data_IF_499282752984
#
_entry.id   IF_499282752984
#
_cell.length_a   1.000
_cell.length_b   1.000
_cell.length_c   1.000
_cell.angle_alpha   90.00
_cell.angle_beta   90.00
_cell.angle_gamma   90.00
#
_symmetry.space_group_name_H-M   'P 1'
#
loop_
_entity.id
_entity.type
_entity.pdbx_description
1 polymer ?
#
# COMPACT_ATOMS: atom_id res chain seq x y z
N UNK A 1 2.69 18.62 -15.71
CA UNK A 1 3.35 17.58 -14.73
C UNK A 1 2.52 17.90 -13.94
N UNK A 2 1.95 16.73 -12.77
CA UNK A 2 1.02 16.99 -11.50
C UNK A 2 0.86 17.49 -10.58
N UNK A 3 0.42 18.56 -10.27
CA UNK A 3 0.59 19.30 -9.52
C UNK A 3 1.54 18.62 -8.10
N UNK A 4 2.62 19.82 -7.49
CA UNK A 4 3.40 18.88 -6.62
C UNK A 4 2.26 18.88 -5.16
N UNK A 5 1.79 17.97 -4.84
CA UNK A 5 1.46 17.73 -3.08
C UNK A 5 1.82 17.92 -2.22
N UNK A 6 2.00 19.16 -1.33
CA UNK A 6 2.63 19.03 0.04
C UNK A 6 1.91 19.00 0.65
N UNK A 7 3.66 18.63 1.69
CA UNK A 7 2.84 18.21 3.14
C UNK A 7 1.27 18.76 4.08
N UNK A 8 1.48 19.76 3.69
CA UNK A 8 0.71 21.04 4.10
C UNK A 8 -0.63 21.24 3.29
N UNK A 9 -0.68 21.14 2.45
CA UNK A 9 -2.15 20.70 1.68
C UNK A 9 -2.94 19.21 2.04
N UNK A 10 -1.84 18.67 2.14
CA UNK A 10 -2.21 16.94 2.54
C UNK A 10 -3.08 16.83 3.98
N UNK A 11 -2.45 17.66 4.53
CA UNK A 11 -2.75 18.10 6.27
C UNK A 11 -4.16 18.81 6.33
N UNK A 12 -4.22 20.00 5.74
CA UNK A 12 -5.53 20.91 5.62
C UNK A 12 -6.30 19.95 4.51
N UNK A 13 -6.37 18.96 3.85
CA UNK A 13 -7.66 18.74 3.21
C UNK A 13 -8.32 17.59 4.12
N UNK A 14 -7.15 16.33 4.65
CA UNK A 14 -7.48 15.36 5.70
C UNK A 14 -8.03 15.90 6.95
N UNK A 15 -7.95 16.74 7.20
CA UNK A 15 -8.17 17.69 8.71
C UNK A 15 -10.13 17.40 8.56
N UNK A 16 -10.64 17.88 7.34
CA UNK A 16 -12.18 17.96 7.06
C UNK A 16 -12.29 17.79 5.94
N UNK A 17 -12.08 17.79 4.98
CA UNK A 17 -12.78 17.88 3.51
C UNK A 17 -12.60 16.91 2.59
N UNK A 18 -11.40 15.92 2.84
CA UNK A 18 -11.46 14.79 2.12
C UNK A 18 -11.16 13.32 2.74
N UNK A 19 -12.09 12.39 3.03
CA UNK A 19 -12.27 10.73 3.59
C UNK A 19 -11.40 10.01 3.58
N UNK A 20 -10.47 10.34 2.40
CA UNK A 20 -9.20 9.33 2.10
C UNK A 20 -8.00 10.11 0.89
N UNK A 21 -6.80 9.47 0.86
CA UNK A 21 -6.17 9.63 0.20
C UNK A 21 -5.82 8.25 -1.02
N UNK A 22 -5.17 8.81 -2.09
CA UNK A 22 -4.65 7.17 -3.16
C UNK A 22 -3.27 8.12 -3.68
N UNK A 23 -2.24 7.19 -3.18
CA UNK A 23 -0.69 7.38 -3.96
C UNK A 23 -0.84 6.43 -4.81
N UNK A 24 -0.48 6.57 -6.15
CA UNK A 24 0.27 5.71 -6.70
C UNK A 24 0.94 5.81 -7.66
N UNK A 25 2.59 4.91 -7.23
CA UNK A 25 3.79 4.99 -7.67
C UNK A 25 3.84 3.81 -8.88
N UNK A 26 4.95 3.69 -9.45
CA UNK A 26 5.69 2.93 -10.19
C UNK A 26 6.77 2.35 -9.34
N UNK A 27 7.03 1.44 -8.89
CA UNK A 27 8.02 0.62 -8.23
C UNK A 27 9.02 0.43 -9.45
N UNK A 28 10.01 0.19 -9.32
CA UNK A 28 11.46 -0.02 -10.11
C UNK A 28 11.84 -1.12 -8.86
N UNK A 29 12.18 -2.77 -9.64
CA UNK A 29 12.99 -3.45 -8.97
C UNK A 29 14.29 -2.89 -8.28
N UNK A 30 14.44 -3.44 -7.26
CA UNK A 30 16.05 -3.00 -7.08
C UNK A 30 17.15 -3.72 -7.90
N UNK A 31 17.15 -4.27 -8.55
CA UNK A 31 17.99 -5.09 -9.59
C UNK A 31 18.13 -4.27 -11.10
N UNK A 32 17.02 -3.23 -10.87
CA UNK A 32 17.10 -1.94 -12.14
C UNK A 32 15.95 -2.86 -13.50
N UNK A 33 16.03 -2.06 -14.18
CA UNK A 33 15.02 -2.41 -14.72
C UNK A 33 15.16 -3.47 -15.81
N UNK A 34 13.84 -4.08 -15.73
CA UNK A 34 13.79 -5.25 -15.86
C UNK A 34 14.03 -6.58 -15.24
N UNK A 35 14.53 -6.29 -13.74
CA UNK A 35 15.22 -7.01 -12.66
C UNK A 35 13.52 -8.04 -12.27
N UNK A 36 14.13 -9.48 -12.18
CA UNK A 36 13.60 -10.17 -11.88
C UNK A 36 12.40 -9.91 -10.00
N UNK A 37 11.20 -9.57 -10.32
CA UNK A 37 10.61 -9.71 -8.89
C UNK A 37 9.42 -11.35 -8.77
N UNK A 38 9.85 -11.36 -7.62
CA UNK A 38 9.12 -12.79 -6.86
C UNK A 38 8.06 -12.47 -6.23
N UNK A 39 7.03 -12.65 -6.67
CA UNK A 39 5.81 -12.23 -6.06
C UNK A 39 5.54 -13.32 -4.82
N UNK A 40 4.68 -13.25 -3.51
CA UNK A 40 4.26 -13.77 -2.42
C UNK A 40 3.70 -15.34 -3.30
N UNK A 41 4.42 -16.23 -3.26
CA UNK A 41 3.83 -17.80 -3.29
C UNK A 41 3.37 -18.34 -1.79
N UNK A 42 1.56 -18.62 -2.05
CA UNK A 42 0.96 -19.13 -1.38
C UNK A 42 1.57 -20.58 -1.09
N UNK A 43 0.87 -21.86 -0.49
CA UNK A 43 0.78 -22.94 0.09
C UNK A 43 1.07 -23.98 -1.50
N UNK A 44 1.50 -24.59 -1.90
CA UNK A 44 1.61 -25.24 -2.96
C UNK A 44 2.43 -24.36 -4.30
N UNK A 45 3.03 -23.63 -3.93
CA UNK A 45 3.64 -22.76 -4.63
C UNK A 45 3.08 -22.27 -6.13
N UNK A 46 2.07 -21.46 -5.56
CA UNK A 46 0.97 -20.98 -6.55
C UNK A 46 0.91 -19.38 -6.01
N UNK A 47 0.93 -18.65 -7.77
CA UNK A 47 1.13 -17.29 -6.83
C UNK A 47 -0.67 -17.26 -6.96
N UNK A 48 -0.62 -15.72 -6.01
CA UNK A 48 -2.14 -15.09 -5.84
C UNK A 48 -1.94 -14.12 -7.64
N UNK A 49 -2.98 -14.85 -8.20
CA UNK A 49 -3.20 -13.96 -9.44
C UNK A 49 -4.77 -13.10 -9.46
N UNK A 50 -4.76 -11.82 -9.75
CA UNK A 50 -6.20 -11.13 -10.00
C UNK A 50 -6.04 -10.65 -11.27
N UNK A 51 -7.12 -10.53 -12.11
CA UNK A 51 -8.00 -9.60 -12.86
C UNK A 51 -8.05 -8.10 -12.81
N UNK A 52 -7.35 -7.59 -13.24
CA UNK A 52 -6.93 -6.11 -12.75
C UNK A 52 -7.54 -5.15 -14.41
N UNK A 53 -8.45 -3.88 -13.75
CA UNK A 53 -8.47 -2.80 -15.00
C UNK A 53 -7.31 -2.01 -15.41
N UNK A 54 -6.86 -2.31 -16.52
CA UNK A 54 -5.41 -1.60 -17.15
C UNK A 54 -6.09 -0.58 -18.07
N UNK A 55 -6.32 0.79 -18.09
CA UNK A 55 -6.52 1.85 -18.56
C UNK A 55 -5.46 1.91 -19.62
N UNK A 56 -4.68 1.55 -19.67
CA UNK A 56 -4.00 1.67 -21.24
C UNK A 56 -3.71 1.02 -21.85
N UNK A 57 -4.34 -0.29 -22.19
CA UNK A 57 -4.79 -1.21 -22.68
C UNK A 57 -6.86 -1.15 -22.77
N UNK A 58 -7.53 -0.50 -21.71
CA UNK A 58 -8.85 -0.58 -21.39
C UNK A 58 -9.11 -2.00 -21.98
N UNK A 59 -8.84 -2.47 -20.95
CA UNK A 59 -9.65 -3.90 -20.70
C UNK A 59 -8.86 -4.95 -18.89
N UNK A 60 -9.50 -6.20 -19.01
CA UNK A 60 -8.86 -6.65 -17.94
C UNK A 60 -8.12 -7.08 -17.94
N UNK A 61 -6.44 -7.36 -17.55
CA UNK A 61 -5.36 -7.60 -17.38
C UNK A 61 -4.92 -8.96 -16.28
N UNK A 62 -4.55 -10.14 -17.16
CA UNK A 62 -3.91 -10.75 -15.55
C UNK A 62 -2.96 -10.51 -14.98
N UNK A 63 -3.00 -10.16 -13.36
CA UNK A 63 -1.70 -9.91 -13.04
C UNK A 63 -1.67 -10.68 -11.15
N UNK A 64 -0.29 -10.72 -10.77
CA UNK A 64 0.18 -11.59 -10.07
C UNK A 64 0.37 -10.08 -8.47
N UNK A 65 -0.63 -10.61 -8.07
CA UNK A 65 -0.35 -10.18 -6.34
C UNK A 65 1.04 -9.89 -5.36
N UNK A 66 1.05 -8.58 -5.63
CA UNK A 66 3.14 -8.35 -4.78
C UNK A 66 2.60 -8.50 -3.51
N UNK A 67 1.48 -7.82 -3.13
CA UNK A 67 1.60 -7.46 -2.12
C UNK A 67 0.17 -7.25 -1.22
N UNK A 68 -0.89 -7.59 -0.71
CA UNK A 68 -2.25 -7.92 -0.35
C UNK A 68 -2.51 -6.76 0.33
N UNK A 69 -3.70 -6.68 0.56
CA UNK A 69 -4.44 -5.29 1.78
C UNK A 69 -4.20 -5.85 3.03
N UNK A 70 -4.48 -7.28 3.53
CA UNK A 70 -3.92 -8.07 4.41
C UNK A 70 -3.03 -7.71 5.22
N UNK A 71 -1.69 -8.20 4.19
CA UNK A 71 -0.22 -7.96 4.40
C UNK A 71 0.14 -6.62 4.56
N UNK A 72 -0.29 -5.68 4.15
CA UNK A 72 -0.41 -4.03 4.40
C UNK A 72 -0.69 -4.03 5.79
N UNK A 73 -2.44 -4.49 6.24
CA UNK A 73 -2.98 -4.04 7.18
C UNK A 73 -2.17 -4.70 8.67
N UNK A 74 -1.15 -5.71 8.23
CA UNK A 74 -0.30 -6.45 9.39
C UNK A 74 1.07 -5.82 9.81
N UNK A 75 1.42 -4.74 8.42
CA UNK A 75 2.64 -4.28 9.18
C UNK A 75 2.08 -2.58 9.42
N UNK A 76 1.28 -2.47 8.95
CA UNK A 76 0.51 -1.13 9.48
C UNK A 76 0.45 -1.24 11.18
N UNK A 77 -0.28 -1.96 11.19
CA UNK A 77 -0.98 -2.38 12.82
C UNK A 77 0.35 -2.58 13.87
N UNK A 78 1.31 -3.25 13.55
CA UNK A 78 2.82 -3.44 13.91
C UNK A 78 3.52 -2.62 13.91
N UNK A 79 3.46 -1.48 12.69
CA UNK A 79 3.79 -0.12 12.87
C UNK A 79 3.37 0.66 14.18
N UNK A 80 1.83 0.68 14.06
CA UNK A 80 0.72 1.78 14.82
C UNK A 80 1.58 1.02 16.52
N UNK A 81 1.45 -0.19 16.52
CA UNK A 81 1.71 -0.70 18.04
C UNK A 81 2.87 -0.61 18.45
N UNK A 82 3.86 -0.54 17.73
CA UNK A 82 5.55 0.10 17.75
C UNK A 82 5.55 1.95 18.24
N UNK A 83 4.57 2.64 17.36
CA UNK A 83 4.25 3.87 17.89
C UNK A 83 3.99 4.17 19.41
N UNK A 84 2.77 3.48 19.71
CA UNK A 84 2.05 3.42 20.56
C UNK A 84 3.15 2.85 22.22
N UNK A 85 3.81 1.66 21.67
CA UNK A 85 4.74 1.04 22.88
C UNK A 85 5.85 2.17 23.14
N UNK A 86 6.05 2.91 22.29
CA UNK A 86 7.19 4.15 21.99
C UNK A 86 6.76 5.66 22.59
N UNK A 87 5.40 5.52 23.05
CA UNK A 87 4.48 6.57 23.51
C UNK A 87 4.47 7.84 22.39
N UNK A 88 5.32 7.28 21.09
CA UNK A 88 4.32 8.38 20.25
C UNK A 88 3.52 9.06 20.31
N UNK A 89 2.15 8.24 20.08
CA UNK A 89 1.22 8.27 19.47
C UNK A 89 0.37 7.44 20.93
N UNK A 90 -0.79 8.14 21.48
CA UNK A 90 -2.19 7.75 22.04
C UNK A 90 -3.31 6.89 21.07
N UNK A 91 -3.13 5.45 21.71
CA UNK A 91 -4.45 4.96 21.12
C UNK A 91 -5.49 4.21 22.01
N UNK A 92 -6.71 4.36 21.70
CA UNK A 92 -7.43 3.42 22.58
C UNK A 92 -7.58 1.89 22.62
N UNK A 93 -6.55 1.26 23.34
CA UNK A 93 -6.10 -0.22 23.10
C UNK A 93 -7.24 -0.52 24.17
N UNK A 94 -8.30 -2.07 23.57
CA UNK A 94 -8.84 -2.66 23.99
C UNK A 94 -7.74 -3.59 24.68
N UNK A 95 -7.62 -3.59 26.43
CA UNK A 95 -7.04 -4.74 26.76
C UNK A 95 -8.40 -5.84 27.07
N UNK A 96 -7.64 -7.02 26.87
CA UNK A 96 -8.44 -8.20 27.82
C UNK A 96 -7.48 -8.44 28.67
#
# INVERSE_FOLDING_TARGET
>A
MPEKLSYKGLRDVVSGDAAAFRHTVRLQPVDGPGGKVFPPTYSGAIYATEKRWDPTVQGFVETVLLDSAASQANRMELALKNAYDRQRIALPMISM
#
